data_IF_501597169147
#
_entry.id   IF_501597169147
#
_cell.length_a   1.000
_cell.length_b   1.000
_cell.length_c   1.000
_cell.angle_alpha   90.00
_cell.angle_beta   90.00
_cell.angle_gamma   90.00
#
_symmetry.space_group_name_H-M   'P 1'
#
loop_
_entity.id
_entity.type
_entity.pdbx_description
1 polymer ?
#
# COMPACT_ATOMS: atom_id res chain seq x y z
N UNK A 1 -21.65 -0.72 2.61
CA UNK A 1 -21.77 0.40 3.77
C UNK A 1 -20.90 1.39 3.32
N UNK A 2 -21.07 2.57 3.22
CA UNK A 2 -20.58 3.89 2.77
C UNK A 2 -20.14 4.98 4.00
N UNK A 3 -19.11 4.83 4.03
CA UNK A 3 -18.49 6.06 4.84
C UNK A 3 -18.66 7.63 4.29
N UNK A 4 -19.11 8.39 5.06
CA UNK A 4 -19.18 10.04 4.62
C UNK A 4 -18.80 10.80 5.56
N UNK A 5 -17.42 11.77 5.35
CA UNK A 5 -17.33 12.60 5.99
C UNK A 5 -17.46 14.37 5.36
N UNK A 6 -18.20 15.33 5.41
CA UNK A 6 -18.48 16.16 5.16
C UNK A 6 -19.12 16.42 3.62
N UNK A 7 -20.15 15.53 3.64
CA UNK A 7 -20.90 15.26 2.54
C UNK A 7 -19.98 14.64 1.11
N UNK A 8 -18.56 13.98 1.13
CA UNK A 8 -18.32 13.20 0.64
C UNK A 8 -18.04 11.60 0.93
N UNK A 9 -18.45 11.29 -0.01
CA UNK A 9 -17.81 9.89 0.22
C UNK A 9 -16.28 9.36 0.09
N UNK A 10 -15.56 8.59 1.57
CA UNK A 10 -14.64 8.47 1.77
C UNK A 10 -14.51 7.13 1.99
N UNK A 11 -15.05 6.73 1.55
CA UNK A 11 -14.96 4.70 1.65
C UNK A 11 -16.48 4.51 1.49
N UNK A 12 -16.39 3.09 0.44
CA UNK A 12 -17.25 2.37 -0.10
C UNK A 12 -17.54 0.82 0.57
N UNK A 13 -17.71 0.34 1.29
CA UNK A 13 -17.78 -1.04 1.41
C UNK A 13 -19.13 -1.96 1.12
N UNK A 14 -18.92 -3.01 0.39
CA UNK A 14 -20.07 -4.15 0.15
C UNK A 14 -20.51 -4.13 1.43
N UNK A 15 -21.78 -4.12 2.05
CA UNK A 15 -22.44 -4.72 3.29
C UNK A 15 -22.62 -6.28 3.25
N UNK A 16 -21.30 -6.70 4.50
CA UNK A 16 -21.67 -8.47 4.34
C UNK A 16 -21.97 -8.54 5.67
N UNK A 17 -23.33 -9.24 5.91
CA UNK A 17 -24.06 -9.86 6.89
C UNK A 17 -23.43 -11.22 7.62
N UNK A 18 -22.39 -11.01 8.64
CA UNK A 18 -21.58 -12.35 9.22
C UNK A 18 -21.11 -11.81 10.76
N UNK A 19 -21.44 -12.34 11.54
CA UNK A 19 -20.17 -11.77 12.89
C UNK A 19 -19.12 -12.62 12.73
N UNK A 20 -18.27 -12.44 13.31
CA UNK A 20 -16.64 -12.30 13.42
C UNK A 20 -15.96 -12.50 12.19
N UNK A 21 -16.36 -11.72 10.99
CA UNK A 21 -15.07 -11.60 10.09
C UNK A 21 -14.42 -9.85 10.03
N UNK A 22 -13.64 -9.60 10.97
CA UNK A 22 -12.66 -8.02 11.04
C UNK A 22 -12.39 -8.49 9.10
N UNK A 23 -13.02 -8.04 8.63
CA UNK A 23 -12.27 -7.70 6.90
C UNK A 23 -11.26 -6.48 7.40
N UNK A 24 -10.24 -6.60 7.53
CA UNK A 24 -9.50 -5.51 8.06
C UNK A 24 -8.48 -5.38 6.38
N UNK A 25 -9.47 -4.76 5.58
CA UNK A 25 -8.56 -4.30 3.93
C UNK A 25 -8.00 -3.22 4.62
N UNK A 26 -6.72 -3.60 4.26
CA UNK A 26 -5.78 -2.84 4.49
C UNK A 26 -5.35 -1.44 4.12
N UNK A 27 -6.16 -1.38 2.80
CA UNK A 27 -6.45 -0.15 2.13
C UNK A 27 -7.21 1.10 2.62
N UNK A 28 -8.14 0.51 3.46
CA UNK A 28 -8.81 1.60 4.04
C UNK A 28 -7.50 2.30 5.35
N UNK A 29 -6.56 1.59 5.95
CA UNK A 29 -5.89 2.53 6.56
C UNK A 29 -4.63 3.59 6.08
N UNK A 30 -4.92 3.39 4.48
CA UNK A 30 -3.87 4.35 3.95
C UNK A 30 -3.82 5.69 4.63
N UNK A 31 -4.82 6.23 4.39
CA UNK A 31 -4.91 7.71 5.50
C UNK A 31 -3.69 7.55 6.86
N UNK A 32 -4.06 6.16 7.71
CA UNK A 32 -3.31 6.40 8.90
C UNK A 32 -1.60 5.96 8.24
N UNK A 33 -1.79 5.17 7.37
CA UNK A 33 0.39 5.28 6.75
C UNK A 33 0.60 6.51 6.53
N UNK A 34 0.06 7.51 5.55
CA UNK A 34 0.36 8.65 5.17
C UNK A 34 0.72 9.53 6.67
N UNK A 35 -0.05 9.75 7.85
CA UNK A 35 0.46 9.94 8.82
C UNK A 35 1.69 9.46 9.61
N UNK A 36 1.50 8.27 9.78
CA UNK A 36 2.39 7.30 10.61
C UNK A 36 2.74 5.98 9.53
N UNK A 37 3.89 6.18 8.53
CA UNK A 37 4.66 5.55 7.83
C UNK A 37 5.16 3.85 8.56
N UNK A 38 5.59 4.63 9.75
CA UNK A 38 6.25 3.14 10.58
C UNK A 38 5.06 2.22 11.22
N UNK A 39 4.20 2.74 10.79
CA UNK A 39 2.67 1.27 11.02
C UNK A 39 3.20 0.08 10.01
N UNK A 40 3.80 0.51 9.59
CA UNK A 40 3.82 -0.65 7.52
C UNK A 40 4.75 -1.66 8.56
N UNK A 41 5.32 -1.68 10.05
CA UNK A 41 6.21 -2.52 10.14
C UNK A 41 5.55 -3.36 11.05
N UNK A 42 4.57 -3.14 11.62
CA UNK A 42 3.64 -3.74 13.33
C UNK A 42 2.25 -3.79 13.25
N UNK A 43 2.07 -2.78 12.33
CA UNK A 43 0.37 -2.25 12.32
C UNK A 43 -0.47 -3.57 11.96
N UNK A 44 -1.00 -4.72 12.62
CA UNK A 44 -1.87 -6.07 12.13
C UNK A 44 -2.33 -6.36 10.61
N UNK A 45 -3.04 -5.17 10.20
CA UNK A 45 -3.34 -5.00 8.80
C UNK A 45 -2.55 -5.14 8.13
N UNK A 46 -0.99 -4.70 8.08
CA UNK A 46 -0.32 -4.71 6.93
C UNK A 46 0.74 -6.01 7.03
N UNK A 47 0.93 -6.47 7.86
CA UNK A 47 1.62 -7.42 8.75
C UNK A 47 1.03 -8.90 7.94
N UNK A 48 -0.25 -9.54 7.52
CA UNK A 48 -0.63 -10.13 6.81
C UNK A 48 -1.32 -9.72 4.92
N UNK A 49 -0.52 -8.38 4.57
CA UNK A 49 -1.13 -8.38 3.71
C UNK A 49 -0.70 -8.68 2.50
N UNK A 50 -2.16 -9.59 1.79
CA UNK A 50 -1.82 -10.43 0.68
C UNK A 50 -1.08 -9.27 -0.92
N UNK A 51 0.49 -8.90 -0.65
CA UNK A 51 0.66 -8.17 -2.22
C UNK A 51 1.06 -8.99 -3.10
N UNK A 52 0.80 -8.72 -4.61
CA UNK A 52 2.21 -9.29 -5.30
C UNK A 52 3.24 -9.52 -4.96
N UNK A 53 3.67 -11.01 -5.23
CA UNK A 53 5.81 -10.95 -4.37
C UNK A 53 6.18 -10.04 -5.14
N UNK A 54 6.94 -9.25 -6.17
CA UNK A 54 7.23 -8.05 -6.35
C UNK A 54 7.15 -7.20 -5.38
N UNK A 55 6.32 -6.53 -5.24
CA UNK A 55 5.76 -5.71 -4.24
C UNK A 55 5.90 -5.69 -3.09
N UNK A 56 6.14 -7.06 -2.71
CA UNK A 56 6.06 -7.62 -1.40
C UNK A 56 8.17 -7.07 -0.82
N UNK A 57 9.10 -7.89 -2.37
CA UNK A 57 9.75 -7.97 -2.43
C UNK A 57 10.51 -6.40 -2.30
N UNK A 58 9.94 -5.61 -2.73
CA UNK A 58 9.97 -3.83 -2.88
C UNK A 58 10.21 -3.65 -1.27
N UNK A 59 8.81 -3.88 -0.97
CA UNK A 59 8.73 -3.44 0.33
C UNK A 59 9.62 -3.69 1.11
N UNK A 60 10.53 -5.30 1.61
CA UNK A 60 10.81 -5.51 2.62
C UNK A 60 12.71 -4.73 2.03
N UNK A 61 12.62 -4.69 0.37
CA UNK A 61 14.07 -4.00 0.24
C UNK A 61 13.74 -2.01 0.48
N UNK A 62 13.01 -1.70 0.57
CA UNK A 62 12.56 -0.05 1.62
C UNK A 62 12.96 -0.16 2.59
N UNK A 63 12.14 -1.55 3.46
CA UNK A 63 11.86 -0.89 4.78
C UNK A 63 13.42 -1.23 5.96
N UNK A 64 14.62 -1.71 5.09
CA UNK A 64 15.90 -1.86 5.42
C UNK A 64 16.58 -0.52 5.05
N UNK A 65 16.14 0.58 4.58
CA UNK A 65 16.58 2.01 4.34
C UNK A 65 15.75 2.64 5.30
N UNK A 66 17.04 4.18 5.53
CA UNK A 66 15.99 5.25 6.22
C UNK A 66 15.04 5.75 4.98
N UNK A 67 14.14 5.63 6.16
CA UNK A 67 12.67 6.35 5.72
C UNK A 67 12.20 5.64 4.64
N UNK A 68 12.92 4.25 4.19
CA UNK A 68 11.96 3.35 2.97
C UNK A 68 10.39 2.86 3.50
N UNK A 69 9.71 3.15 4.74
CA UNK A 69 8.38 2.94 4.90
C UNK A 69 7.61 3.66 4.52
N UNK A 70 8.52 5.68 4.71
CA UNK A 70 7.66 6.52 3.68
C UNK A 70 7.66 6.20 2.39
N UNK A 71 8.64 5.86 1.77
CA UNK A 71 8.68 5.57 0.70
C UNK A 71 7.91 4.39 -0.41
N UNK A 72 7.78 3.34 0.62
CA UNK A 72 6.76 2.34 0.66
C UNK A 72 5.05 3.09 0.52
N UNK A 73 4.78 4.14 1.52
CA UNK A 73 3.71 4.37 1.63
C UNK A 73 2.93 5.24 0.29
N UNK A 74 4.00 5.97 0.20
CA UNK A 74 4.15 6.85 -1.57
C UNK A 74 3.23 6.09 -2.76
N UNK A 75 4.51 4.96 -2.50
CA UNK A 75 4.55 4.01 -4.26
C UNK A 75 2.73 3.16 -3.93
N UNK A 76 1.98 2.93 -2.47
CA UNK A 76 0.73 2.92 -1.90
C UNK A 76 -0.27 3.78 -2.34
N UNK A 77 0.13 5.12 -2.33
CA UNK A 77 -0.45 6.14 -2.33
C UNK A 77 -1.08 6.18 -4.24
N UNK A 78 -0.20 6.12 -4.52
CA UNK A 78 0.24 6.26 -6.14
C UNK A 78 -0.97 5.16 -6.56
N UNK A 79 -0.58 3.63 -6.35
CA UNK A 79 -1.75 2.53 -6.58
C UNK A 79 -2.66 2.80 -6.22
N UNK A 80 -3.36 3.31 -4.96
CA UNK A 80 -4.71 3.34 -5.08
C UNK A 80 -5.65 4.46 -6.19
N UNK A 81 -4.71 4.99 -6.75
CA UNK A 81 -5.07 5.81 -7.94
C UNK A 81 -5.11 5.25 -9.14
N UNK A 82 -3.73 4.53 -9.66
CA UNK A 82 -3.47 3.80 -10.77
C UNK A 82 -3.87 2.38 -10.75
N UNK A 83 -3.91 1.83 -9.80
CA UNK A 83 -4.46 0.33 -9.35
C UNK A 83 -2.87 -0.23 -9.16
N UNK A 84 -3.08 -1.92 -8.41
CA UNK A 84 -2.30 -2.67 -8.04
C UNK A 84 -1.07 -2.88 -9.33
N UNK A 85 -1.62 -3.53 -10.10
CA UNK A 85 -1.50 -4.01 -11.94
C UNK A 85 0.23 -2.99 -12.15
N UNK A 86 -0.13 -1.55 -12.45
CA UNK A 86 1.20 -0.95 -12.53
C UNK A 86 2.10 -0.75 -11.38
N UNK A 87 1.76 -1.01 -9.84
CA UNK A 87 2.74 -1.08 -9.28
C UNK A 87 3.52 -2.11 -9.35
N UNK A 88 3.27 -3.71 -9.90
CA UNK A 88 3.59 -4.56 -9.64
C UNK A 88 4.46 -4.58 -11.03
N UNK A 89 4.11 -3.87 -12.28
CA UNK A 89 5.00 -4.14 -12.85
C UNK A 89 6.39 -3.06 -12.96
N UNK A 90 6.35 -1.96 -12.19
CA UNK A 90 7.16 -0.89 -12.13
C UNK A 90 8.34 -1.58 -10.60
N UNK A 91 7.65 -2.50 -9.88
CA UNK A 91 8.17 -2.90 -9.07
C UNK A 91 9.20 -4.29 -9.35
N UNK A 92 8.36 -5.35 -10.38
CA UNK A 92 9.16 -6.25 -11.35
C UNK A 92 10.39 -5.59 -12.03
N UNK A 93 10.49 -4.33 -12.80
CA UNK A 93 11.22 -3.37 -13.39
C UNK A 93 12.46 -3.20 -12.52
N UNK A 94 12.07 -2.52 -11.41
CA UNK A 94 12.71 -2.08 -10.84
C UNK A 94 13.59 -3.34 -9.64
N UNK A 95 13.25 -4.36 -9.85
CA UNK A 95 14.16 -5.67 -9.05
C UNK A 95 14.68 -5.80 -10.35
N UNK A 96 14.63 -6.48 -11.43
CA UNK A 96 15.18 -6.18 -12.77
C UNK A 96 16.54 -5.64 -12.75
N UNK A 97 16.59 -3.82 -12.56
CA UNK A 97 17.48 -3.17 -12.58
C UNK A 97 18.45 -3.17 -11.47
N UNK A 98 18.30 -4.32 -10.33
CA UNK A 98 18.84 -4.23 -9.38
C UNK A 98 19.35 -3.41 -8.35
N UNK A 99 18.54 -2.12 -8.46
CA UNK A 99 18.73 -1.10 -7.44
C UNK A 99 17.17 -0.73 -6.92
N UNK A 100 16.80 -0.99 -6.33
CA UNK A 100 15.62 -0.50 -5.46
C UNK A 100 15.03 0.58 -4.39
N UNK A 101 14.87 1.64 -5.23
CA UNK A 101 14.89 2.75 -4.29
C UNK A 101 13.06 3.66 -4.77
N UNK A 102 12.73 3.90 -4.01
CA UNK A 102 11.51 4.68 -4.31
C UNK A 102 11.17 5.46 -5.01
N UNK A 103 12.19 6.26 -5.20
CA UNK A 103 12.40 7.14 -7.08
C UNK A 103 12.21 6.46 -7.71
N UNK A 104 12.77 5.18 -8.24
CA UNK A 104 13.07 4.50 -9.25
C UNK A 104 11.67 3.58 -9.39
N UNK A 105 10.98 2.89 -8.27
CA UNK A 105 9.59 2.29 -8.80
C UNK A 105 8.54 3.72 -9.03
N UNK A 106 9.26 5.28 -8.45
CA UNK A 106 7.57 5.93 -8.86
C UNK A 106 8.31 6.33 -10.18
N UNK A 107 8.95 6.26 -10.87
CA UNK A 107 9.83 6.76 -12.27
C UNK A 107 8.68 5.87 -13.22
N UNK A 108 8.72 4.74 -12.99
CA UNK A 108 8.06 3.58 -14.05
C UNK A 108 6.53 3.94 -13.58
N UNK A 109 6.01 4.23 -12.69
CA UNK A 109 4.67 4.63 -12.30
C UNK A 109 3.66 5.78 -13.29
N UNK A 110 4.78 6.69 -14.01
CA UNK A 110 4.04 7.53 -14.71
C UNK A 110 3.85 7.23 -16.14
#
# INVERSE_FOLDING_TARGET
>A
MRIVAGGQVIAEHLRRFGRDQLICDPWHYLSVLEKKPGALRNGAPFVAWDLPLPIQQVRERLLKQPRGDRAFVELLLIARDVGLEPLQVACELALECGVVSGSLVMNELR
#
